data_IF_463708729343
#
_entry.id   IF_463708729343
#
_cell.length_a   1.000
_cell.length_b   1.000
_cell.length_c   1.000
_cell.angle_alpha   90.00
_cell.angle_beta   90.00
_cell.angle_gamma   90.00
#
_symmetry.space_group_name_H-M   'P 1'
#
loop_
_entity.id
_entity.type
_entity.pdbx_description
1 polymer ?
#
# COMPACT_ATOMS: atom_id res chain seq x y z
N UNK A 1 -12.33 12.34 24.63
CA UNK A 1 -11.30 12.16 23.26
C UNK A 1 -12.39 11.30 22.34
N UNK A 2 -12.24 11.67 21.08
CA UNK A 2 -12.65 10.81 20.23
C UNK A 2 -11.95 9.97 20.21
N UNK A 3 -12.53 8.60 19.12
CA UNK A 3 -11.55 7.23 18.89
C UNK A 3 -10.26 7.96 17.85
N UNK A 4 -10.47 8.85 17.20
CA UNK A 4 -9.32 9.36 16.20
C UNK A 4 -8.35 10.44 16.30
N UNK A 5 -8.45 10.76 17.87
CA UNK A 5 -7.44 11.57 18.40
C UNK A 5 -7.85 12.94 18.34
N UNK A 6 -6.56 13.98 18.66
CA UNK A 6 -6.78 15.32 19.21
C UNK A 6 -7.14 16.03 17.93
N UNK A 7 -6.55 15.54 16.28
CA UNK A 7 -5.92 16.07 15.18
C UNK A 7 -7.27 15.93 14.90
N UNK A 8 -8.46 15.25 14.90
CA UNK A 8 -9.77 14.60 14.34
C UNK A 8 -10.96 15.29 15.12
N UNK A 9 -10.59 15.57 16.39
CA UNK A 9 -11.25 16.43 16.91
C UNK A 9 -11.45 18.23 16.51
N UNK A 10 -10.14 18.58 16.15
CA UNK A 10 -9.77 19.86 15.65
C UNK A 10 -10.67 19.89 14.09
N UNK A 11 -10.50 18.53 13.45
CA UNK A 11 -11.27 19.02 11.97
C UNK A 11 -12.60 18.89 12.66
N UNK A 12 -13.17 17.97 13.55
CA UNK A 12 -14.51 17.69 12.79
C UNK A 12 -15.72 19.17 13.54
N UNK A 13 -14.43 20.32 13.90
CA UNK A 13 -15.05 21.91 14.00
C UNK A 13 -15.27 22.09 12.48
N UNK A 14 -15.00 21.79 11.54
CA UNK A 14 -14.62 22.72 10.18
C UNK A 14 -15.58 21.56 9.11
N UNK A 15 -15.24 20.21 9.54
CA UNK A 15 -15.91 19.20 8.49
C UNK A 15 -16.56 18.22 8.68
N UNK A 16 -18.25 17.51 7.82
CA UNK A 16 -19.03 16.68 8.55
C UNK A 16 -18.00 15.17 8.41
N UNK A 17 -19.00 14.65 9.02
CA UNK A 17 -18.28 12.83 8.81
C UNK A 17 -17.88 12.59 7.59
N UNK A 18 -19.02 12.63 6.59
CA UNK A 18 -18.36 12.51 5.43
C UNK A 18 -17.07 12.46 4.88
N UNK A 19 -16.86 14.25 4.80
CA UNK A 19 -15.32 14.76 4.66
C UNK A 19 -14.42 14.06 5.65
N UNK A 20 -14.56 13.91 6.78
CA UNK A 20 -13.61 13.46 7.82
C UNK A 20 -13.33 12.08 7.38
N UNK A 21 -14.29 11.30 7.09
CA UNK A 21 -13.94 9.52 6.21
C UNK A 21 -13.31 10.04 4.98
N UNK A 22 -13.17 10.65 4.31
CA UNK A 22 -12.29 10.53 2.99
C UNK A 22 -11.02 11.66 3.28
N UNK A 23 -10.92 12.82 4.01
CA UNK A 23 -9.47 12.63 4.27
C UNK A 23 -8.78 11.92 5.10
N UNK A 24 -9.71 10.67 5.81
CA UNK A 24 -8.48 9.89 6.47
C UNK A 24 -8.51 8.46 5.59
N UNK A 25 -9.41 8.21 4.93
CA UNK A 25 -8.52 7.67 2.99
C UNK A 25 -7.55 7.65 2.64
N UNK A 26 -7.38 9.25 2.58
CA UNK A 26 -6.42 10.18 1.98
C UNK A 26 -5.49 10.18 2.29
N UNK A 27 -5.26 9.65 3.35
CA UNK A 27 -4.19 10.24 4.70
C UNK A 27 -2.78 9.95 3.71
N UNK A 28 -2.69 8.67 3.74
CA UNK A 28 -1.62 7.98 2.77
C UNK A 28 -0.96 9.38 1.58
N UNK A 29 -2.24 9.67 0.28
CA UNK A 29 -1.77 10.34 -0.35
C UNK A 29 -1.22 12.13 0.08
N UNK A 30 -1.87 12.04 0.61
CA UNK A 30 -1.81 13.83 1.32
C UNK A 30 -0.34 13.81 2.00
N UNK A 31 -0.06 13.04 3.08
CA UNK A 31 1.06 12.96 3.54
C UNK A 31 2.25 12.88 2.99
N UNK A 32 2.52 11.99 2.05
CA UNK A 32 3.22 11.54 1.16
C UNK A 32 3.56 12.48 0.11
N UNK A 33 2.33 13.62 -0.16
CA UNK A 33 2.37 14.51 -1.29
C UNK A 33 2.78 15.81 -0.93
N UNK A 34 2.58 16.31 0.65
CA UNK A 34 3.14 17.37 1.48
C UNK A 34 4.59 17.08 1.36
N UNK A 35 5.12 15.86 1.83
CA UNK A 35 6.20 15.35 2.10
C UNK A 35 7.08 15.11 0.37
N UNK A 36 6.73 14.92 -0.39
CA UNK A 36 7.24 15.53 -1.69
C UNK A 36 7.72 16.58 -2.34
N UNK A 37 6.04 17.64 -1.47
CA UNK A 37 7.08 18.79 -1.99
C UNK A 37 7.35 19.77 -1.08
N UNK A 38 7.96 19.56 0.01
CA UNK A 38 8.79 19.37 0.94
C UNK A 38 7.93 20.51 2.08
N UNK A 39 6.23 20.74 2.16
CA UNK A 39 5.46 20.93 2.78
C UNK A 39 5.51 20.60 3.88
N UNK A 40 5.85 19.01 4.74
CA UNK A 40 6.04 18.55 5.72
C UNK A 40 7.38 17.86 5.79
N UNK A 41 7.64 17.93 6.65
CA UNK A 41 9.14 17.29 7.83
C UNK A 41 8.93 16.62 8.66
N UNK A 42 9.35 15.47 8.78
CA UNK A 42 9.18 14.82 10.46
C UNK A 42 10.79 14.70 11.20
N UNK A 43 10.72 14.30 12.05
CA UNK A 43 12.06 14.20 12.76
C UNK A 43 12.77 13.39 12.44
N UNK A 44 13.84 13.38 12.14
CA UNK A 44 15.33 12.52 11.66
C UNK A 44 15.09 10.93 12.92
N UNK A 45 14.57 11.02 13.77
CA UNK A 45 14.52 10.12 14.66
C UNK A 45 13.27 10.17 15.53
N UNK A 46 12.71 9.06 16.36
CA UNK A 46 11.77 8.92 17.42
C UNK A 46 12.02 7.63 18.15
N UNK A 47 12.25 7.41 19.42
CA UNK A 47 11.96 6.25 20.18
C UNK A 47 10.91 5.87 20.60
N UNK A 48 10.83 4.79 21.14
CA UNK A 48 9.58 4.14 21.75
C UNK A 48 9.54 5.15 22.97
N UNK A 49 10.38 5.99 23.62
CA UNK A 49 9.98 6.59 25.22
C UNK A 49 9.54 8.08 24.81
N UNK A 50 10.38 8.09 23.08
CA UNK A 50 9.74 9.82 22.71
C UNK A 50 8.31 10.15 23.04
N UNK A 51 7.82 11.34 24.07
CA UNK A 51 6.55 11.50 23.56
C UNK A 51 6.00 11.69 22.21
N UNK A 52 4.72 11.02 22.07
CA UNK A 52 3.90 11.01 20.15
C UNK A 52 4.02 12.20 20.02
N UNK A 53 4.03 13.28 20.92
CA UNK A 53 3.28 14.90 19.94
C UNK A 53 5.08 15.38 19.31
N UNK A 54 6.29 15.20 19.71
CA UNK A 54 7.63 15.36 19.49
C UNK A 54 7.96 14.09 18.36
N UNK A 55 7.28 13.22 17.69
CA UNK A 55 7.24 12.63 16.93
C UNK A 55 6.15 12.51 15.84
N UNK A 56 5.66 13.55 15.52
CA UNK A 56 4.64 13.99 14.73
C UNK A 56 5.32 15.07 13.57
N UNK A 57 4.50 14.65 12.27
CA UNK A 57 4.92 15.67 11.25
C UNK A 57 4.95 16.92 11.74
N UNK A 58 5.35 18.14 11.06
CA UNK A 58 5.30 19.47 10.94
C UNK A 58 5.23 20.36 9.33
N UNK A 59 4.38 21.09 9.36
CA UNK A 59 3.78 21.56 8.13
C UNK A 59 4.83 22.91 7.88
N UNK A 60 6.21 22.75 7.07
CA UNK A 60 7.38 23.88 6.55
C UNK A 60 6.29 25.08 6.01
N UNK A 61 6.47 25.90 6.46
CA UNK A 61 6.31 26.86 5.46
C UNK A 61 4.52 27.52 5.79
N UNK A 62 4.14 26.78 6.68
CA UNK A 62 2.49 27.20 6.57
C UNK A 62 1.87 28.21 7.12
N UNK A 63 2.52 28.84 8.08
CA UNK A 63 2.82 30.39 8.31
C UNK A 63 2.54 31.54 7.44
N UNK A 64 3.90 31.01 6.92
CA UNK A 64 4.04 32.02 5.25
C UNK A 64 2.56 31.77 4.50
N UNK A 65 2.13 30.55 4.13
CA UNK A 65 0.79 30.41 3.52
C UNK A 65 -0.03 30.92 4.04
N UNK A 66 -0.61 31.52 5.34
CA UNK A 66 -1.60 32.18 6.10
C UNK A 66 -1.68 33.44 6.05
N UNK A 67 -0.40 34.06 6.06
CA UNK A 67 0.13 35.43 5.67
C UNK A 67 -0.61 35.92 4.51
N UNK A 68 -0.06 34.76 3.72
CA UNK A 68 -0.21 35.26 1.99
C UNK A 68 -2.09 34.97 1.94
N UNK A 69 -2.71 34.35 2.36
CA UNK A 69 -3.70 33.33 2.14
C UNK A 69 -3.88 32.75 1.11
N UNK A 70 -2.39 31.93 1.02
CA UNK A 70 -3.02 30.57 -0.37
C UNK A 70 -2.21 29.80 0.33
N UNK A 71 -3.37 28.55 0.33
CA UNK A 71 -2.81 27.26 0.77
C UNK A 71 -2.96 26.40 -0.35
N UNK A 72 -3.06 26.46 -1.71
CA UNK A 72 -3.50 25.76 -2.66
C UNK A 72 -2.15 24.78 -2.53
N UNK A 73 -1.02 25.28 -2.35
CA UNK A 73 0.37 24.18 -2.37
C UNK A 73 0.09 22.64 -1.73
N UNK A 74 -0.90 23.02 -0.47
CA UNK A 74 -1.43 22.01 0.95
C UNK A 74 -2.18 21.21 0.31
N UNK A 75 -3.45 21.86 0.04
CA UNK A 75 -4.84 21.43 -0.40
C UNK A 75 -4.73 20.66 -1.82
N UNK A 76 -4.09 21.11 -2.56
CA UNK A 76 -4.37 20.37 -3.91
C UNK A 76 -3.45 18.87 -3.55
N UNK A 77 -2.47 18.58 -2.46
CA UNK A 77 -1.82 17.67 -1.94
C UNK A 77 -2.94 16.06 -1.85
N UNK A 78 -4.50 16.47 -1.55
CA UNK A 78 -5.44 15.90 -1.44
C UNK A 78 -4.94 14.82 -2.67
N UNK A 79 -5.38 15.43 -3.64
CA UNK A 79 -5.53 15.25 -4.88
C UNK A 79 -7.07 14.75 -5.54
N UNK A 80 -8.20 15.07 -4.47
CA UNK A 80 -9.38 14.82 -4.73
C UNK A 80 -10.05 15.98 -4.42
N UNK A 81 -11.47 15.76 -5.41
CA UNK A 81 -12.12 17.62 -5.90
C UNK A 81 -12.89 18.00 -4.62
N UNK A 82 -13.64 16.75 -4.02
CA UNK A 82 -14.58 16.63 -2.92
C UNK A 82 -13.63 17.50 -1.37
N UNK A 83 -12.52 17.00 -0.70
CA UNK A 83 -11.74 17.06 -0.01
C UNK A 83 -11.40 18.69 -0.39
N UNK A 84 -10.78 19.02 -1.87
CA UNK A 84 -10.13 20.34 -2.11
C UNK A 84 -11.44 20.90 -1.61
N UNK A 85 -12.42 21.14 -2.31
CA UNK A 85 -13.27 22.36 -2.22
C UNK A 85 -13.86 21.94 -0.81
N UNK A 86 -14.02 21.36 -0.10
CA UNK A 86 -14.43 21.54 1.47
C UNK A 86 -13.47 22.41 2.25
N UNK A 87 -12.10 22.46 2.24
CA UNK A 87 -10.73 22.85 2.40
C UNK A 87 -10.91 24.50 1.85
N UNK A 88 -11.59 24.55 0.57
CA UNK A 88 -11.51 25.66 -0.29
C UNK A 88 -12.68 26.66 0.43
N UNK A 89 -13.76 26.29 1.01
CA UNK A 89 -14.41 26.79 1.64
C UNK A 89 -14.66 27.41 2.95
N UNK A 90 -13.41 27.12 3.31
CA UNK A 90 -13.49 27.61 4.74
C UNK A 90 -12.48 29.27 4.51
N UNK A 91 -12.52 29.95 5.61
CA UNK A 91 -11.81 31.28 6.05
C UNK A 91 -10.11 31.13 5.92
N UNK A 92 -9.57 31.89 5.42
CA UNK A 92 -7.79 31.81 5.17
C UNK A 92 -7.46 31.47 7.16
N UNK A 93 -8.14 32.03 8.24
CA UNK A 93 -7.64 31.06 9.93
C UNK A 93 -8.18 29.57 9.85
N UNK A 94 -8.85 29.48 9.01
CA UNK A 94 -9.98 27.93 9.74
C UNK A 94 -8.68 27.25 8.57
N UNK A 95 -8.53 27.59 7.10
CA UNK A 95 -7.95 26.58 6.42
C UNK A 95 -6.32 26.62 7.23
N UNK A 96 -5.61 27.63 7.94
CA UNK A 96 -4.61 27.53 8.81
C UNK A 96 -5.03 26.34 9.84
N UNK A 97 -5.51 26.70 10.63
CA UNK A 97 -6.10 25.41 11.95
C UNK A 97 -6.28 24.28 11.11
N UNK A 98 -6.87 23.71 10.48
CA UNK A 98 -7.04 22.76 10.03
C UNK A 98 -5.97 22.03 8.85
N UNK A 99 -5.39 22.65 8.86
CA UNK A 99 -3.85 22.03 7.66
C UNK A 99 -3.04 21.83 9.15
N UNK A 100 -3.05 22.68 9.65
CA UNK A 100 -1.77 22.83 11.46
C UNK A 100 -2.46 21.49 11.90
N UNK A 101 -3.48 21.32 12.26
CA UNK A 101 -4.17 19.75 12.83
C UNK A 101 -3.82 18.25 12.02
N UNK A 102 -3.98 18.70 10.96
CA UNK A 102 -3.41 17.12 10.01
C UNK A 102 -1.90 17.45 9.82
N UNK A 103 -0.97 18.59 9.93
CA UNK A 103 0.44 18.45 10.02
C UNK A 103 1.09 17.80 11.14
N UNK A 104 0.16 18.30 12.02
CA UNK A 104 0.72 17.74 13.76
C UNK A 104 0.02 16.55 14.02
N UNK A 105 -0.49 16.04 13.40
CA UNK A 105 -1.85 14.59 13.60
C UNK A 105 -0.26 13.35 13.96
N UNK A 106 -0.23 13.46 14.68
CA UNK A 106 0.38 11.24 15.11
C UNK A 106 -0.07 10.57 14.64
N UNK A 107 -1.26 10.54 13.50
CA UNK A 107 -1.57 9.92 12.49
C UNK A 107 -0.54 9.22 11.30
N UNK A 108 0.67 8.07 11.62
CA UNK A 108 1.31 7.86 11.10
C UNK A 108 0.76 6.43 10.29
N UNK A 109 0.91 6.49 9.00
CA UNK A 109 0.01 5.07 8.17
C UNK A 109 1.18 3.85 8.81
N UNK A 110 0.54 2.86 8.89
CA UNK A 110 1.38 1.91 9.55
C UNK A 110 2.19 1.24 8.73
N UNK A 111 3.07 0.87 8.64
CA UNK A 111 4.15 0.04 7.95
C UNK A 111 3.78 -0.49 6.76
N UNK A 112 2.59 -1.59 6.97
CA UNK A 112 1.80 -2.23 5.78
C UNK A 112 2.05 -1.24 4.67
N UNK A 113 1.38 -0.01 4.70
CA UNK A 113 0.67 0.35 3.39
C UNK A 113 1.82 -0.06 2.09
N UNK A 114 3.38 0.38 2.31
CA UNK A 114 4.27 0.67 1.08
C UNK A 114 5.36 -0.55 1.23
N UNK A 115 7.06 -0.03 1.02
CA UNK A 115 7.86 -0.57 0.77
C UNK A 115 8.44 -0.95 2.15
N UNK A 116 7.66 -0.62 3.01
CA UNK A 116 8.28 -0.25 4.60
C UNK A 116 7.57 -2.14 5.09
N UNK A 117 6.49 -2.20 4.41
CA UNK A 117 5.21 -3.22 4.64
C UNK A 117 5.95 -4.78 5.56
N UNK A 118 7.35 -5.44 4.89
CA UNK A 118 7.89 -6.17 5.70
C UNK A 118 8.36 -5.83 7.06
N UNK A 119 8.50 -4.75 7.53
CA UNK A 119 8.42 -4.72 9.13
C UNK A 119 7.44 -5.24 9.88
N UNK A 120 6.32 -4.70 9.16
CA UNK A 120 5.30 -5.02 9.84
C UNK A 120 4.92 -6.68 10.13
N UNK A 121 4.19 -6.72 11.49
CA UNK A 121 4.64 -8.27 11.68
C UNK A 121 3.65 -9.13 11.17
N UNK A 122 2.02 -8.33 10.48
CA UNK A 122 1.31 -9.10 10.16
C UNK A 122 1.17 -9.27 8.57
N UNK A 123 2.11 -8.42 7.69
CA UNK A 123 2.59 -8.91 6.27
C UNK A 123 3.07 -10.26 5.92
N UNK A 124 3.28 -10.92 6.89
CA UNK A 124 4.31 -12.17 7.11
C UNK A 124 3.22 -13.32 7.15
N UNK A 125 2.00 -13.06 7.93
CA UNK A 125 0.62 -14.01 7.76
C UNK A 125 -0.01 -13.46 6.65
N UNK A 126 -0.08 -12.42 6.31
CA UNK A 126 -1.33 -11.76 4.93
C UNK A 126 -0.52 -12.60 3.29
N UNK A 127 0.35 -12.27 3.53
CA UNK A 127 0.92 -13.01 2.51
C UNK A 127 0.37 -14.41 1.76
N UNK A 128 0.93 -15.43 2.86
CA UNK A 128 0.65 -16.60 2.59
C UNK A 128 -0.77 -17.34 2.38
N UNK A 129 -1.99 -16.21 2.76
CA UNK A 129 -2.95 -16.11 2.72
C UNK A 129 -3.54 -16.07 1.28
N UNK A 130 -3.23 -14.99 0.47
CA UNK A 130 -3.12 -14.69 -0.73
C UNK A 130 -2.47 -16.17 -1.84
N UNK A 131 -1.34 -16.19 -1.31
CA UNK A 131 -0.28 -17.69 -2.37
C UNK A 131 -1.42 -18.87 -2.13
N UNK A 132 -1.96 -19.22 -0.95
CA UNK A 132 -3.04 -19.91 -0.74
C UNK A 132 -3.71 -19.71 -1.79
N UNK A 133 -5.02 -19.00 -2.00
CA UNK A 133 -5.93 -18.64 -2.74
C UNK A 133 -5.52 -18.57 -4.15
N UNK A 134 -3.90 -17.94 -4.44
CA UNK A 134 -3.60 -18.30 -6.27
C UNK A 134 -3.07 -19.74 -5.87
N UNK A 135 -3.26 -21.09 -4.78
CA UNK A 135 -2.64 -22.18 -5.12
C UNK A 135 -4.30 -22.59 -5.40
N UNK A 136 -4.94 -22.40 -4.88
CA UNK A 136 -6.51 -22.74 -5.53
C UNK A 136 -7.01 -22.67 -6.71
N UNK A 137 -6.33 -21.37 -7.42
CA UNK A 137 -6.94 -21.20 -8.49
C UNK A 137 -6.07 -22.10 -9.75
N UNK A 138 -4.66 -22.26 -9.20
CA UNK A 138 -3.81 -23.56 -9.73
C UNK A 138 -4.66 -24.91 -10.10
N UNK A 139 -4.82 -25.32 -8.51
CA UNK A 139 -5.62 -26.43 -8.30
C UNK A 139 -6.82 -26.19 -9.41
N UNK A 140 -8.15 -25.27 -9.08
CA UNK A 140 -9.21 -25.28 -9.53
C UNK A 140 -9.35 -25.54 -10.83
N UNK A 141 -7.68 -24.82 -11.79
CA UNK A 141 -7.63 -24.84 -12.99
C UNK A 141 -8.51 -23.53 -13.18
N UNK A 142 -9.00 -22.44 -12.50
CA UNK A 142 -9.93 -21.52 -12.71
C UNK A 142 -9.19 -20.30 -13.16
N UNK A 143 -7.88 -20.08 -13.70
CA UNK A 143 -7.26 -19.41 -14.26
C UNK A 143 -7.92 -19.20 -15.87
N UNK A 144 -8.44 -18.14 -16.57
CA UNK A 144 -9.07 -17.77 -17.69
C UNK A 144 -7.83 -17.60 -18.54
N UNK A 145 -6.84 -17.13 -17.82
CA UNK A 145 -5.45 -16.49 -18.82
C UNK A 145 -4.20 -16.60 -17.83
N UNK A 146 -3.31 -17.14 -18.24
CA UNK A 146 -1.80 -17.04 -17.67
C UNK A 146 -0.76 -16.19 -18.58
N UNK A 147 -1.48 -16.05 -19.61
CA UNK A 147 -0.05 -15.28 -20.50
C UNK A 147 0.41 -13.76 -19.56
N UNK A 148 1.86 -13.94 -19.28
CA UNK A 148 2.36 -12.66 -18.92
C UNK A 148 2.90 -11.98 -20.36
N UNK A 149 2.35 -10.67 -20.60
CA UNK A 149 3.42 -10.01 -21.32
C UNK A 149 4.64 -9.14 -20.85
N UNK A 150 5.14 -9.33 -22.32
CA UNK A 150 6.68 -9.00 -22.29
C UNK A 150 6.95 -7.49 -21.83
N UNK A 151 5.81 -6.49 -22.51
CA UNK A 151 5.75 -4.82 -22.60
C UNK A 151 4.64 -4.67 -21.90
N UNK A 152 4.31 -3.56 -21.43
CA UNK A 152 3.34 -2.66 -20.61
C UNK A 152 2.86 -3.42 -19.75
N UNK A 153 3.82 -4.05 -18.67
CA UNK A 153 3.64 -4.70 -17.33
C UNK A 153 3.62 -3.97 -16.42
N UNK A 154 3.30 -3.06 -16.80
CA UNK A 154 2.85 -2.21 -14.77
C UNK A 154 2.10 -0.95 -15.57
N UNK A 155 1.53 -0.57 -15.02
CA UNK A 155 0.12 0.20 -15.20
C UNK A 155 0.35 1.97 -14.57
N UNK A 156 1.73 2.14 -13.61
CA UNK A 156 2.39 3.13 -13.25
C UNK A 156 3.38 3.90 -14.63
N UNK A 157 2.72 3.60 -15.66
CA UNK A 157 2.92 4.04 -16.95
C UNK A 157 3.26 5.06 -17.42
N UNK A 158 2.83 6.58 -16.00
CA UNK A 158 3.08 7.88 -16.73
C UNK A 158 3.98 8.69 -16.13
N UNK A 159 4.83 7.67 -15.50
CA UNK A 159 6.23 8.45 -15.30
C UNK A 159 7.67 7.99 -15.41
N UNK A 160 7.35 7.08 -16.62
CA UNK A 160 8.34 6.52 -17.49
C UNK A 160 8.33 7.02 -18.77
N UNK A 161 9.11 7.46 -19.63
CA UNK A 161 9.08 7.80 -20.97
C UNK A 161 8.65 6.70 -21.68
N UNK A 162 9.05 5.52 -21.27
CA UNK A 162 9.01 4.37 -21.77
C UNK A 162 7.64 3.26 -22.07
N UNK A 163 6.56 4.24 -20.78
CA UNK A 163 5.66 3.44 -20.50
C UNK A 163 5.72 1.66 -19.67
N UNK A 164 7.50 1.18 -19.46
CA UNK A 164 8.02 0.65 -18.76
C UNK A 164 8.66 0.95 -17.69
N UNK A 165 7.87 -0.04 -16.34
CA UNK A 165 8.77 -0.15 -15.07
C UNK A 165 9.60 -1.76 -15.42
N UNK A 166 10.71 -1.24 -14.39
CA UNK A 166 11.46 -2.44 -14.57
C UNK A 166 11.24 -3.29 -13.47
N UNK A 167 11.13 -4.82 -13.30
CA UNK A 167 10.69 -5.51 -12.61
C UNK A 167 9.74 -5.96 -12.39
N UNK A 168 8.59 -6.19 -13.35
CA UNK A 168 7.35 -6.35 -13.57
C UNK A 168 7.07 -7.08 -14.98
N UNK A 169 8.19 -7.27 -15.31
CA UNK A 169 8.34 -8.23 -16.60
C UNK A 169 8.47 -10.04 -16.39
N UNK A 170 8.50 -10.62 -16.92
CA UNK A 170 8.14 -11.90 -17.20
C UNK A 170 9.57 -12.43 -16.89
N UNK A 171 10.66 -12.19 -17.39
CA UNK A 171 12.10 -12.37 -17.33
C UNK A 171 13.17 -11.19 -16.62
N UNK A 172 12.37 -10.58 -15.67
CA UNK A 172 13.01 -9.67 -15.23
C UNK A 172 13.44 -10.43 -13.93
N UNK A 173 14.85 -10.56 -13.44
CA UNK A 173 15.73 -10.81 -12.46
C UNK A 173 15.07 -10.77 -10.83
N UNK A 174 14.78 -11.47 -10.17
CA UNK A 174 14.72 -11.45 -8.48
C UNK A 174 15.89 -11.16 -8.15
N UNK A 175 16.05 -10.21 -6.42
CA UNK A 175 17.24 -10.44 -6.21
C UNK A 175 17.46 -11.39 -4.89
N UNK A 176 16.89 -12.84 -5.84
CA UNK A 176 16.75 -13.98 -4.48
C UNK A 176 17.38 -15.28 -5.39
N UNK A 177 18.19 -15.00 -6.32
CA UNK A 177 18.48 -15.58 -7.36
C UNK A 177 19.52 -16.74 -6.67
N UNK A 178 20.00 -16.05 -5.72
CA UNK A 178 20.75 -17.13 -4.40
C UNK A 178 20.07 -18.03 -3.58
N UNK A 179 18.77 -17.68 -3.19
CA UNK A 179 18.71 -18.43 -2.22
C UNK A 179 17.97 -19.84 -2.55
N UNK A 180 17.54 -20.03 -4.24
CA UNK A 180 17.10 -20.59 -4.14
C UNK A 180 17.67 -22.07 -4.87
N UNK A 181 19.49 -21.64 -4.73
CA UNK A 181 20.69 -22.39 -5.93
C UNK A 181 20.23 -22.61 -7.19
N UNK A 182 21.25 -23.45 -7.68
CA UNK A 182 21.12 -23.95 -9.48
C UNK A 182 19.71 -24.65 -9.28
N UNK A 183 18.69 -24.35 -9.85
CA UNK A 183 17.83 -24.86 -10.02
C UNK A 183 17.13 -24.71 -11.88
N UNK A 184 17.84 -25.93 -12.35
CA UNK A 184 17.86 -26.01 -13.84
C UNK A 184 16.23 -25.79 -14.48
N UNK A 185 16.26 -25.03 -15.68
CA UNK A 185 15.15 -24.77 -15.95
C UNK A 185 14.17 -23.49 -15.47
N UNK A 186 14.51 -23.10 -14.03
CA UNK A 186 13.50 -21.63 -13.54
C UNK A 186 14.64 -20.45 -13.49
N UNK A 187 15.52 -20.63 -14.08
CA UNK A 187 16.74 -19.36 -13.74
C UNK A 187 17.33 -19.03 -15.57
N UNK A 188 17.21 -17.65 -15.52
CA UNK A 188 17.68 -17.12 -16.79
C UNK A 188 19.27 -18.35 -17.60
N UNK A 189 20.02 -17.41 -18.64
CA UNK A 189 21.21 -18.05 -19.13
C UNK A 189 22.47 -17.67 -18.15
N UNK A 190 22.37 -17.13 -16.93
CA UNK A 190 23.21 -16.91 -16.30
C UNK A 190 22.69 -17.41 -14.45
N UNK A 191 21.59 -18.09 -14.19
CA UNK A 191 20.98 -19.17 -13.57
C UNK A 191 20.56 -18.08 -12.42
N UNK A 192 20.10 -17.26 -13.04
CA UNK A 192 19.54 -15.64 -11.90
C UNK A 192 17.72 -16.21 -12.07
N UNK A 193 17.30 -16.44 -10.88
CA UNK A 193 15.80 -16.40 -10.93
C UNK A 193 14.83 -15.33 -11.50
N UNK A 194 14.66 -15.91 -12.34
CA UNK A 194 13.21 -14.34 -13.17
C UNK A 194 12.13 -14.82 -12.49
N UNK A 195 11.37 -13.76 -12.55
CA UNK A 195 9.64 -13.61 -12.17
C UNK A 195 8.96 -15.06 -12.91
N UNK A 196 9.17 -15.14 -14.01
CA UNK A 196 8.47 -16.64 -14.67
C UNK A 196 8.80 -17.58 -14.12
N UNK A 197 10.10 -17.77 -13.84
CA UNK A 197 10.69 -18.92 -13.10
C UNK A 197 10.26 -18.80 -11.71
N UNK A 198 10.27 -18.22 -11.08
CA UNK A 198 9.42 -18.21 -10.08
C UNK A 198 7.98 -18.68 -9.83
N UNK A 199 7.40 -17.88 -10.45
CA UNK A 199 5.79 -18.34 -10.77
C UNK A 199 5.32 -19.81 -10.92
N UNK A 200 6.84 -20.52 -12.16
CA UNK A 200 6.68 -21.91 -12.21
C UNK A 200 6.92 -22.47 -11.36
N UNK A 201 8.01 -22.29 -10.49
CA UNK A 201 8.40 -22.90 -9.41
C UNK A 201 7.22 -23.22 -8.06
N UNK A 202 6.79 -21.86 -8.19
CA UNK A 202 5.01 -21.48 -6.91
C UNK A 202 4.11 -22.78 -7.54
N UNK A 203 4.30 -23.30 -8.63
CA UNK A 203 3.32 -24.23 -8.72
C UNK A 203 2.79 -25.33 -7.92
N UNK A 204 1.59 -25.09 -7.53
CA UNK A 204 1.11 -26.35 -6.42
C UNK A 204 1.07 -27.86 -7.20
N UNK A 205 1.48 -27.58 -8.36
CA UNK A 205 1.85 -29.19 -9.09
C UNK A 205 3.31 -29.30 -9.66
N UNK A 206 3.95 -28.45 -9.26
CA UNK A 206 5.36 -28.41 -9.49
C UNK A 206 6.00 -29.39 -8.62
N UNK A 207 7.01 -30.48 -8.52
CA UNK A 207 7.35 -31.22 -7.87
C UNK A 207 8.22 -30.90 -6.93
N UNK A 208 9.27 -29.70 -7.33
CA UNK A 208 10.36 -29.10 -7.12
C UNK A 208 10.12 -27.78 -5.60
N UNK A 209 8.64 -27.60 -5.84
CA UNK A 209 7.97 -26.93 -4.64
C UNK A 209 8.10 -27.47 -3.22
N UNK A 210 8.90 -27.56 -2.34
CA UNK A 210 8.66 -28.30 -0.94
C UNK A 210 7.39 -28.30 -0.08
N UNK A 211 6.11 -27.65 -0.68
CA UNK A 211 5.50 -27.65 0.15
C UNK A 211 4.38 -27.07 -0.49
N UNK A 212 3.10 -27.23 -0.02
CA UNK A 212 1.82 -27.27 -0.26
C UNK A 212 0.86 -26.75 1.31
N UNK A 213 0.23 -26.02 1.26
CA UNK A 213 -0.93 -26.09 2.35
C UNK A 213 -1.64 -27.16 2.40
N UNK A 214 -1.61 -27.86 4.29
CA UNK A 214 -2.44 -28.97 4.67
C UNK A 214 -4.10 -28.72 3.83
N UNK A 215 -4.56 -27.87 3.98
CA UNK A 215 -5.81 -27.42 4.41
C UNK A 215 -5.94 -25.95 3.26
N UNK A 216 -7.36 -25.54 2.44
CA UNK A 216 -7.36 -24.32 1.62
C UNK A 216 -8.39 -23.82 2.87
N UNK A 217 -9.38 -23.90 3.61
CA UNK A 217 -10.69 -23.03 4.26
C UNK A 217 -9.95 -21.93 5.23
N UNK A 218 -10.64 -20.78 4.37
CA UNK A 218 -10.31 -19.96 4.75
C UNK A 218 -11.63 -19.32 5.65
N UNK A 219 -11.71 -19.44 7.18
CA UNK A 219 -13.03 -19.65 7.92
C UNK A 219 -13.33 -17.90 8.00
N UNK A 220 -12.39 -17.12 8.03
CA UNK A 220 -12.74 -15.48 8.07
C UNK A 220 -13.71 -15.01 6.95
N UNK A 221 -13.22 -15.65 5.38
CA UNK A 221 -13.94 -15.67 4.40
C UNK A 221 -15.62 -16.09 4.17
N UNK A 222 -15.27 -17.64 4.91
CA UNK A 222 -17.00 -18.26 4.76
C UNK A 222 -17.76 -17.31 5.95
N UNK A 223 -17.52 -16.74 6.84
CA UNK A 223 -18.12 -15.32 7.50
C UNK A 223 -18.61 -14.74 6.65
N UNK A 224 -18.22 -13.87 5.67
CA UNK A 224 -18.98 -13.27 4.63
C UNK A 224 -19.33 -14.01 3.21
N UNK A 225 -19.98 -15.75 3.07
CA UNK A 225 -20.51 -16.43 2.36
C UNK A 225 -19.79 -16.54 0.98
N UNK A 226 -18.10 -16.76 1.54
CA UNK A 226 -17.17 -16.77 0.40
C UNK A 226 -16.50 -18.22 0.72
N UNK A 227 -16.88 -19.14 0.16
CA UNK A 227 -15.75 -20.57 0.46
C UNK A 227 -15.08 -20.90 -0.63
N UNK A 228 -13.62 -20.59 -1.20
CA UNK A 228 -12.83 -20.73 -1.85
C UNK A 228 -12.75 -22.35 -1.84
N UNK A 229 -12.96 -23.33 -0.93
CA UNK A 229 -13.05 -24.44 -1.06
C UNK A 229 -13.80 -25.23 -1.95
N UNK A 230 -14.75 -24.63 -2.32
CA UNK A 230 -15.66 -25.08 -3.23
C UNK A 230 -15.42 -25.00 -4.67
N UNK A 231 -14.03 -24.36 -4.92
CA UNK A 231 -13.33 -24.38 -5.95
C UNK A 231 -12.39 -25.13 -6.52
N UNK A 232 -12.09 -26.28 -5.47
CA UNK A 232 -11.33 -27.19 -5.69
C UNK A 232 -12.56 -28.46 -6.18
N UNK A 233 -11.82 -29.19 -7.40
CA UNK A 233 -12.59 -30.26 -7.90
C UNK A 233 -13.21 -31.28 -6.52
N UNK A 234 -14.08 -32.09 -6.35
CA UNK A 234 -14.43 -32.68 -5.14
C UNK A 234 -13.52 -34.25 -5.09
N UNK A 235 -12.43 -34.44 -6.37
CA UNK A 235 -11.54 -35.57 -5.97
C UNK A 235 -10.29 -34.68 -4.86
N UNK A 236 -10.26 -33.44 -4.90
CA UNK A 236 -9.39 -32.97 -4.08
C UNK A 236 -9.96 -31.76 -3.07
N UNK A 237 -10.71 -32.43 -2.20
CA UNK A 237 -11.62 -31.60 -1.30
C UNK A 237 -11.52 -32.35 -0.40
#
# INVERSE_FOLDING_TARGET
GSEFGPSFDVLSDYFDETILEDISKLQFSWTKNLWRNYKIEFPSYCSSDTPQHQCTGSCTFLDLAHKKGSFAAYIDTFGDEVVIAAFNTLGNDDQYKALGALCENGLSIGDQMESASPADISFWPIHPNLERIWMIKKLSSTFQNESWPETGTSLATDTTASGECYGHGPYDLLPYGDIYGSMDNLADKNNNLTNKGLYNLMDPMNSDLPYVYDDFSLKHCQHYDIDFGTWLPSQRR
#
